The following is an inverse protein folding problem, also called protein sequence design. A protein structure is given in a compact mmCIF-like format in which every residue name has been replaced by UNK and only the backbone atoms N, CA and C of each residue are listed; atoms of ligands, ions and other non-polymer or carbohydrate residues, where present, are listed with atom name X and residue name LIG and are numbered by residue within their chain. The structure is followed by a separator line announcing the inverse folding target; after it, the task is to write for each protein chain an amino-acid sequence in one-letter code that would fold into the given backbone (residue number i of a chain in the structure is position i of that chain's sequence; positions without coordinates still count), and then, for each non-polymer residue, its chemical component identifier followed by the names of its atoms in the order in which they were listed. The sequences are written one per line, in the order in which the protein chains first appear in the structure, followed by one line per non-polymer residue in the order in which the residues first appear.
data_IF_671600254898
#
_entry.id   IF_671600254898
#
_cell.length_a   1.000
_cell.length_b   1.000
_cell.length_c   1.000
_cell.angle_alpha   90.00
_cell.angle_beta   90.00
_cell.angle_gamma   90.00
#
_symmetry.space_group_name_H-M   'P 1'
#
loop_
_entity.id
_entity.type
_entity.pdbx_description
1 polymer ?
#
# COMPACT_ATOMS: atom_id res chain seq x y z
N UNK A 1 32.38 1.27 24.16
CA UNK A 1 32.22 2.91 24.27
C UNK A 1 31.36 2.95 22.23
N UNK A 2 30.07 2.64 22.53
CA UNK A 2 29.40 3.00 21.08
C UNK A 2 29.25 4.82 21.18
N UNK A 3 29.94 5.11 20.40
CA UNK A 3 29.54 6.62 20.31
C UNK A 3 28.57 6.86 19.00
N UNK A 4 27.42 7.01 19.48
CA UNK A 4 26.23 7.41 18.26
C UNK A 4 26.32 9.26 17.81
N UNK A 5 26.32 9.29 16.71
CA UNK A 5 26.11 10.66 16.20
C UNK A 5 24.74 10.85 15.50
N UNK A 6 24.21 11.99 15.43
CA UNK A 6 22.75 11.75 15.08
C UNK A 6 22.81 13.00 14.02
N UNK A 7 22.27 12.93 12.48
CA UNK A 7 21.99 13.79 11.81
C UNK A 7 20.10 14.01 11.56
N UNK A 8 19.86 14.97 11.80
CA UNK A 8 18.18 15.43 11.77
C UNK A 8 17.85 16.50 10.22
N UNK A 9 17.36 15.57 9.39
CA UNK A 9 17.45 16.47 8.01
C UNK A 9 15.31 17.06 7.95
N UNK A 10 15.48 18.04 7.84
CA UNK A 10 13.94 18.57 7.98
C UNK A 10 13.55 18.41 6.09
N UNK A 11 12.53 18.13 6.38
CA UNK A 11 12.26 18.09 4.25
C UNK A 11 10.62 19.07 4.34
N UNK A 12 10.96 19.94 3.12
CA UNK A 12 9.84 20.68 2.78
C UNK A 12 8.88 20.07 2.18
N UNK A 13 7.67 20.62 2.90
CA UNK A 13 6.13 20.35 2.96
C UNK A 13 5.79 19.93 1.43
N UNK A 14 6.48 20.41 0.44
CA UNK A 14 5.88 20.51 -1.20
C UNK A 14 6.97 19.08 -1.87
N UNK A 15 7.88 18.35 -1.10
CA UNK A 15 8.63 17.66 -1.54
C UNK A 15 7.76 16.15 -1.57
N UNK A 16 7.76 15.43 -2.75
CA UNK A 16 7.09 14.53 -2.17
C UNK A 16 8.01 12.99 -1.83
N UNK A 17 7.52 13.59 -0.53
CA UNK A 17 8.10 12.85 0.75
C UNK A 17 8.38 10.86 0.31
N UNK A 18 7.36 10.20 -0.43
CA UNK A 18 7.52 8.99 -0.66
C UNK A 18 8.79 8.38 -1.96
N UNK A 19 8.65 9.13 -2.49
CA UNK A 19 9.91 9.77 -4.09
C UNK A 19 10.85 9.84 -3.01
N UNK A 20 11.29 10.82 -2.32
CA UNK A 20 12.64 10.86 -1.67
C UNK A 20 13.09 10.01 -0.90
N UNK A 21 12.48 9.04 -0.31
CA UNK A 21 12.83 8.10 0.76
C UNK A 21 12.72 6.74 0.51
N UNK A 22 12.37 6.53 -1.50
CA UNK A 22 12.45 5.39 -1.77
C UNK A 22 13.57 5.42 -2.42
N UNK A 23 14.33 6.45 -2.95
CA UNK A 23 15.63 6.99 -3.31
C UNK A 23 16.80 6.82 -2.04
N UNK A 24 16.34 6.99 -1.21
CA UNK A 24 17.53 7.65 0.27
C UNK A 24 17.64 6.03 0.79
N UNK A 25 16.83 5.76 0.94
CA UNK A 25 16.71 4.18 1.39
C UNK A 25 18.10 3.24 1.05
N UNK A 26 17.96 3.03 -0.26
CA UNK A 26 18.76 2.75 -0.99
C UNK A 26 20.48 3.20 -0.86
N UNK A 27 20.36 4.13 -1.17
CA UNK A 27 21.73 5.17 -0.82
C UNK A 27 22.32 4.84 0.40
N UNK A 28 21.55 5.23 2.12
CA UNK A 28 22.23 4.67 3.08
C UNK A 28 22.58 3.14 2.98
N UNK A 29 21.79 2.12 2.34
CA UNK A 29 21.87 0.56 2.87
C UNK A 29 23.41 1.05 2.23
N UNK A 30 23.56 1.28 1.12
CA UNK A 30 24.83 1.15 0.17
C UNK A 30 26.18 1.73 1.15
N UNK A 31 25.71 2.67 1.57
CA UNK A 31 26.87 3.70 2.35
C UNK A 31 27.19 2.36 3.89
N UNK A 32 26.35 2.25 4.32
CA UNK A 32 26.41 1.31 5.22
C UNK A 32 27.53 0.36 5.04
N UNK A 33 27.22 -0.71 3.81
CA UNK A 33 27.92 -1.80 3.64
C UNK A 33 29.39 -1.03 3.52
N UNK A 34 29.42 0.24 2.50
CA UNK A 34 30.98 0.24 2.86
C UNK A 34 31.91 0.80 3.49
N UNK A 35 31.09 0.85 4.75
CA UNK A 35 31.57 1.68 6.04
C UNK A 35 31.80 1.05 7.19
N UNK A 36 31.16 0.14 7.34
CA UNK A 36 30.56 -0.76 8.49
C UNK A 36 30.50 0.20 10.14
N UNK A 37 29.29 0.70 9.29
CA UNK A 37 28.40 2.14 10.25
C UNK A 37 27.48 1.84 10.00
N UNK A 38 26.77 1.01 11.55
CA UNK A 38 25.34 0.82 11.69
C UNK A 38 24.51 1.95 11.68
N UNK A 39 23.68 2.50 10.36
CA UNK A 39 22.68 3.73 9.92
C UNK A 39 21.66 3.39 11.01
N UNK A 40 21.09 3.98 11.74
CA UNK A 40 19.64 3.96 12.22
C UNK A 40 19.04 5.44 11.50
N UNK A 41 17.77 4.91 10.58
CA UNK A 41 17.13 5.32 9.80
C UNK A 41 15.66 6.08 10.63
N UNK A 42 15.04 7.08 11.12
CA UNK A 42 14.11 7.15 11.89
C UNK A 42 13.37 8.44 12.09
N UNK A 43 12.11 8.66 12.28
CA UNK A 43 11.44 9.81 11.79
C UNK A 43 9.78 9.70 11.26
N UNK A 44 8.97 10.45 11.24
CA UNK A 44 7.52 10.42 10.92
C UNK A 44 7.17 10.16 8.95
N UNK A 45 8.07 10.63 8.53
CA UNK A 45 8.49 10.50 7.17
C UNK A 45 8.82 8.98 6.45
N UNK A 46 9.67 8.24 7.06
CA UNK A 46 9.83 6.92 6.97
C UNK A 46 9.16 6.22 7.57
N UNK A 47 8.37 6.06 8.86
CA UNK A 47 7.24 5.72 9.64
C UNK A 47 6.22 5.72 8.65
N UNK A 48 5.53 7.13 8.32
CA UNK A 48 4.83 6.96 7.09
C UNK A 48 5.03 5.90 6.03
N UNK A 49 5.55 6.11 5.54
CA UNK A 49 6.07 5.39 3.91
C UNK A 49 5.99 4.02 4.13
N UNK A 50 6.61 3.50 5.20
CA UNK A 50 6.68 2.00 5.52
C UNK A 50 5.30 1.69 5.67
N UNK A 51 4.71 2.48 6.56
CA UNK A 51 2.94 2.14 6.96
C UNK A 51 2.12 2.06 5.74
N UNK A 52 2.67 3.06 4.81
CA UNK A 52 1.50 3.90 3.52
C UNK A 52 1.93 2.59 2.46
N UNK A 53 3.19 1.77 2.47
CA UNK A 53 3.51 0.36 1.99
C UNK A 53 2.88 -0.91 2.49
N UNK A 54 2.20 -1.06 3.67
CA UNK A 54 1.99 -1.77 3.84
C UNK A 54 0.79 -2.03 4.39
N UNK A 55 -0.32 -0.61 4.00
CA UNK A 55 -1.45 -0.29 3.82
C UNK A 55 -2.09 -1.05 2.37
N UNK A 56 -0.83 -0.62 1.20
CA UNK A 56 -1.20 -0.86 0.00
C UNK A 56 -1.38 -2.31 -0.55
N UNK A 57 -0.39 -2.76 0.09
CA UNK A 57 -0.11 -4.12 0.11
C UNK A 57 -1.23 -5.15 0.88
N UNK A 58 -1.61 -4.78 1.71
CA UNK A 58 -2.59 -4.95 2.98
C UNK A 58 -4.32 -5.17 2.13
N UNK A 59 -4.56 -3.71 1.31
CA UNK A 59 -5.53 -3.37 0.42
C UNK A 59 -5.80 -4.28 -0.58
N UNK A 60 -4.27 -4.80 -1.40
CA UNK A 60 -4.63 -5.69 -2.27
C UNK A 60 -4.84 -7.34 -1.84
N UNK A 61 -4.20 -7.58 -1.12
CA UNK A 61 -4.85 -8.87 -0.50
C UNK A 61 -5.76 -9.04 0.06
N UNK A 62 -6.47 -8.04 0.80
CA UNK A 62 -8.07 -8.01 0.98
C UNK A 62 -8.72 -7.93 0.16
N UNK A 63 -8.66 -7.06 -0.96
CA UNK A 63 -9.30 -6.81 -2.05
C UNK A 63 -9.43 -8.52 -2.81
N UNK A 64 -8.44 -9.01 -3.50
CA UNK A 64 -8.09 -10.46 -3.70
C UNK A 64 -8.90 -11.41 -2.94
N UNK A 65 -8.98 -11.29 -1.78
CA UNK A 65 -9.22 -12.51 -0.81
C UNK A 65 -10.61 -12.29 -1.17
N UNK A 66 -11.37 -11.05 -0.43
CA UNK A 66 -13.07 -10.28 -0.37
C UNK A 66 -13.64 -10.95 -1.80
N UNK A 67 -13.00 -11.12 -3.08
CA UNK A 67 -13.73 -11.20 -4.09
C UNK A 67 -13.89 -12.95 -4.52
N UNK A 68 -12.40 -13.49 -4.05
CA UNK A 68 -12.35 -14.94 -3.83
C UNK A 68 -14.09 -15.52 -2.70
N UNK A 69 -13.95 -15.25 -1.47
CA UNK A 69 -14.65 -15.61 -0.37
C UNK A 69 -16.11 -15.37 -1.23
N UNK A 70 -16.48 -13.83 -1.90
CA UNK A 70 -17.93 -13.79 -2.01
C UNK A 70 -18.34 -14.54 -3.50
N UNK A 71 -16.74 -15.03 -4.23
CA UNK A 71 -17.33 -16.19 -5.03
C UNK A 71 -17.61 -17.15 -4.86
N UNK A 72 -16.70 -17.94 -3.75
CA UNK A 72 -17.17 -19.05 -3.49
C UNK A 72 -18.43 -19.15 -2.77
N UNK A 73 -18.63 -18.24 -1.84
CA UNK A 73 -20.15 -17.83 -1.26
C UNK A 73 -21.08 -18.17 -2.71
N UNK A 74 -21.38 -17.10 -3.24
CA UNK A 74 -22.20 -17.29 -4.79
C UNK A 74 -21.93 -18.74 -5.14
N UNK A 75 -20.95 -19.34 -5.36
CA UNK A 75 -21.33 -20.53 -6.20
C UNK A 75 -21.97 -21.77 -5.07
N UNK A 76 -21.98 -21.60 -3.83
CA UNK A 76 -22.04 -22.63 -3.03
C UNK A 76 -23.80 -22.40 -2.84
N UNK A 77 -23.99 -21.15 -2.85
CA UNK A 77 -25.24 -20.55 -3.03
C UNK A 77 -26.13 -20.84 -3.95
N UNK A 78 -25.69 -20.88 -5.37
CA UNK A 78 -26.32 -20.73 -6.43
C UNK A 78 -26.28 -22.51 -6.98
N UNK A 79 -25.18 -23.11 -6.58
CA UNK A 79 -24.72 -24.70 -7.25
C UNK A 79 -24.80 -24.90 -8.55
N UNK A 80 -25.34 -23.65 -9.55
CA UNK A 80 -25.08 -23.75 -10.87
C UNK A 80 -24.88 -22.25 -11.67
N UNK A 81 -23.88 -22.59 -12.68
CA UNK A 81 -23.12 -21.48 -13.15
C UNK A 81 -23.91 -20.32 -13.72
N UNK A 82 -24.99 -21.05 -14.18
CA UNK A 82 -26.43 -19.36 -14.16
C UNK A 82 -26.91 -18.68 -13.37
N UNK A 83 -27.21 -19.39 -12.50
CA UNK A 83 -27.59 -18.47 -11.20
C UNK A 83 -26.92 -17.64 -10.26
N UNK A 84 -25.46 -17.79 -10.83
CA UNK A 84 -23.91 -16.64 -10.39
C UNK A 84 -23.64 -15.35 -11.08
N UNK A 85 -24.21 -15.92 -12.95
CA UNK A 85 -23.82 -14.27 -13.20
C UNK A 85 -24.80 -13.54 -13.08
N UNK A 86 -25.75 -13.47 -12.81
CA UNK A 86 -27.15 -12.13 -12.16
C UNK A 86 -26.41 -11.64 -10.80
N UNK A 87 -25.95 -12.08 -9.57
CA UNK A 87 -25.49 -11.50 -9.08
C UNK A 87 -23.62 -10.79 -9.15
N UNK A 88 -23.71 -11.60 -9.75
CA UNK A 88 -21.91 -11.06 -10.03
C UNK A 88 -21.66 -10.10 -11.15
N UNK A 89 -23.00 -9.34 -11.77
CA UNK A 89 -23.01 -8.47 -12.57
C UNK A 89 -23.55 -7.12 -11.85
N UNK A 90 -24.39 -7.43 -10.98
CA UNK A 90 -24.61 -6.23 -9.75
C UNK A 90 -23.12 -5.97 -8.83
N UNK A 91 -22.42 -6.96 -8.88
CA UNK A 91 -21.08 -6.66 -8.11
C UNK A 91 -20.19 -5.65 -8.58
N UNK A 92 -20.16 -6.06 -9.66
CA UNK A 92 -18.96 -5.67 -10.98
C UNK A 92 -19.63 -4.30 -10.93
N UNK A 93 -20.86 -3.54 -11.41
CA UNK A 93 -21.54 -2.81 -11.73
C UNK A 93 -21.42 -1.54 -10.01
N UNK A 94 -21.51 -1.95 -9.43
CA UNK A 94 -21.42 -1.30 -7.86
C UNK A 94 -19.96 -1.11 -7.92
N UNK A 95 -18.83 -2.06 -7.91
CA UNK A 95 -17.46 -1.73 -8.21
C UNK A 95 -17.16 -0.74 -8.92
N UNK A 96 -17.26 -0.60 -10.05
CA UNK A 96 -17.29 0.38 -11.39
C UNK A 96 -17.94 1.65 -10.98
N UNK A 97 -19.20 2.09 -10.46
CA UNK A 97 -20.20 2.80 -9.96
C UNK A 97 -19.10 3.38 -8.85
N UNK A 98 -18.22 2.89 -8.11
CA UNK A 98 -18.00 2.83 -6.13
C UNK A 98 -16.85 4.02 -7.16
N UNK A 99 -15.56 3.06 -7.67
CA UNK A 99 -14.24 3.47 -8.50
C UNK A 99 -15.08 4.70 -9.51
N UNK A 100 -16.12 4.94 -9.96
CA UNK A 100 -16.17 6.04 -11.19
C UNK A 100 -16.32 7.58 -10.32
N UNK A 101 -17.27 7.25 -9.06
CA UNK A 101 -17.68 7.96 -7.73
C UNK A 101 -15.92 9.24 -7.32
N UNK A 102 -15.10 7.46 -6.70
CA UNK A 102 -13.98 7.89 -6.14
C UNK A 102 -13.33 8.78 -7.22
N UNK A 103 -13.06 8.61 -8.48
CA UNK A 103 -12.49 8.79 -9.32
C UNK A 103 -12.80 10.73 -9.45
N UNK A 104 -14.01 10.75 -10.04
CA UNK A 104 -14.95 12.23 -9.96
C UNK A 104 -14.36 13.19 -8.65
N UNK A 105 -14.81 12.76 -7.83
CA UNK A 105 -14.24 13.17 -5.87
C UNK A 105 -13.14 13.74 -5.79
N UNK A 106 -12.14 13.14 -6.62
CA UNK A 106 -10.66 13.25 -6.87
C UNK A 106 -9.77 12.66 -5.87
N UNK A 107 -10.64 12.15 -4.80
CA UNK A 107 -9.87 10.86 -4.48
C UNK A 107 -9.51 9.39 -4.74
N UNK A 108 -8.82 9.24 -5.73
CA UNK A 108 -9.04 7.59 -6.08
C UNK A 108 -8.43 6.18 -5.24
#
# INVERSE_FOLDING_TARGET
DESAFGIMIFLKNTADVKEYIKDLIPAMDQFDQKTDLDLLLTGKPILNYYVSLGMQRDMAVFFMSGIGIIFILLAFIFRNLRGIFLPLSVVIFAVIWTMGAMAILGRP
#
